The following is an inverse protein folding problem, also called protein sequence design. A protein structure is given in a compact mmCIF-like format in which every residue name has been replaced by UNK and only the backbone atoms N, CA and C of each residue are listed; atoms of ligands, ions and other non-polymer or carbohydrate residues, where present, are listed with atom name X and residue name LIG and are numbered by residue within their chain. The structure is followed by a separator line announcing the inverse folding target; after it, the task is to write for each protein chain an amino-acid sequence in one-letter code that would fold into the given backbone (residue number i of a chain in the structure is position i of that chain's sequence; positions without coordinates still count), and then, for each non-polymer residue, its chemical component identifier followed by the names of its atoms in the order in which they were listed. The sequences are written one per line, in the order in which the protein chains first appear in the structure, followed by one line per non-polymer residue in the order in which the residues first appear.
data_IF_462061438655
#
_entry.id   IF_462061438655
#
_cell.length_a   1.000
_cell.length_b   1.000
_cell.length_c   1.000
_cell.angle_alpha   90.00
_cell.angle_beta   90.00
_cell.angle_gamma   90.00
#
_symmetry.space_group_name_H-M   'P 1'
#
loop_
_entity.id
_entity.type
_entity.pdbx_description
1 polymer ?
#
# COMPACT_ATOMS: atom_id res chain seq x y z
N UNK A 1 3.59 2.40 7.51
CA UNK A 1 2.64 2.33 6.81
C UNK A 1 2.15 1.95 5.60
N UNK A 2 1.71 0.59 5.36
CA UNK A 2 2.18 0.02 4.20
C UNK A 2 1.47 0.92 2.94
N UNK A 3 2.16 0.70 1.69
CA UNK A 3 2.64 1.27 0.59
C UNK A 3 2.25 0.12 -0.48
N UNK A 4 2.50 0.48 -2.13
CA UNK A 4 1.87 -0.46 -2.37
C UNK A 4 1.75 -2.26 -2.54
N UNK A 5 3.54 -2.61 -2.09
CA UNK A 5 3.93 -3.53 -2.48
C UNK A 5 3.31 -4.29 -1.43
N UNK A 6 2.93 -3.57 0.07
CA UNK A 6 2.35 -4.30 1.03
C UNK A 6 1.17 -4.59 0.41
N UNK A 7 0.29 -3.89 0.60
CA UNK A 7 -1.35 -3.81 -0.04
C UNK A 7 -1.28 -4.64 -1.15
N UNK A 8 -0.70 -4.61 -2.25
CA UNK A 8 -0.78 -5.84 -3.25
C UNK A 8 -0.35 -7.10 -2.81
N UNK A 9 0.64 -7.49 -1.71
CA UNK A 9 1.00 -8.49 -1.04
C UNK A 9 -0.54 -9.06 -0.58
N UNK A 10 -0.98 -8.13 0.48
CA UNK A 10 -2.58 -8.18 0.81
C UNK A 10 -3.41 -8.68 0.30
N UNK A 11 -3.37 -7.94 -1.14
CA UNK A 11 -4.63 -8.12 -1.81
C UNK A 11 -4.52 -9.32 -2.75
N UNK A 12 -3.07 -9.97 -3.12
CA UNK A 12 -3.22 -11.26 -3.62
C UNK A 12 -3.00 -12.39 -2.82
N UNK A 13 -2.95 -12.27 -1.78
CA UNK A 13 -3.14 -13.26 -0.31
C UNK A 13 -4.63 -13.88 -0.07
N UNK A 14 -5.29 -12.23 0.17
CA UNK A 14 -6.77 -12.40 0.21
C UNK A 14 -7.40 -12.86 -0.50
N UNK A 15 -7.27 -12.21 -1.95
CA UNK A 15 -7.83 -12.93 -2.95
C UNK A 15 -7.90 -14.66 -3.33
N UNK A 16 -6.72 -14.81 -2.79
CA UNK A 16 -6.71 -16.77 -3.10
C UNK A 16 -7.38 -17.16 -2.31
N UNK A 17 -7.43 -16.64 -0.79
CA UNK A 17 -7.93 -17.22 0.36
C UNK A 17 -9.48 -17.02 0.42
N UNK A 18 -10.12 -15.83 0.18
CA UNK A 18 -11.69 -15.84 0.00
C UNK A 18 -12.49 -15.90 -1.06
N UNK A 19 -12.10 -15.73 -2.04
CA UNK A 19 -12.27 -15.66 -3.12
C UNK A 19 -13.62 -17.07 -3.27
N UNK A 20 -14.48 -16.89 -3.99
CA UNK A 20 -15.75 -18.20 -4.00
C UNK A 20 -16.35 -18.12 -2.87
N UNK A 21 -15.69 -18.06 -1.57
CA UNK A 21 -16.31 -18.08 -0.38
C UNK A 21 -17.49 -17.29 0.20
N UNK A 22 -18.24 -17.59 0.93
CA UNK A 22 -19.14 -16.60 1.49
C UNK A 22 -19.15 -16.25 2.82
N UNK A 23 -19.35 -14.70 3.05
CA UNK A 23 -19.33 -14.22 4.73
C UNK A 23 -21.06 -14.64 5.64
N UNK A 24 -19.98 -15.83 6.68
CA UNK A 24 -20.89 -16.39 7.50
C UNK A 24 -21.34 -15.46 8.29
N UNK A 25 -20.83 -14.58 9.30
CA UNK A 25 -20.56 -14.07 10.34
C UNK A 25 -19.53 -12.82 10.04
N UNK A 26 -20.18 -11.64 10.53
CA UNK A 26 -19.57 -10.43 10.64
C UNK A 26 -19.29 -9.79 12.26
N UNK A 27 -18.34 -9.37 12.93
CA UNK A 27 -18.64 -9.40 13.95
C UNK A 27 -17.62 -7.91 14.11
N UNK A 28 -18.22 -7.26 14.65
CA UNK A 28 -17.40 -5.55 14.87
C UNK A 28 -17.70 -5.35 16.40
N UNK A 29 -15.94 -4.98 16.73
CA UNK A 29 -15.86 -4.67 17.98
C UNK A 29 -15.01 -3.57 18.75
N UNK A 30 -15.01 -2.61 17.28
CA UNK A 30 -14.44 -1.50 17.37
C UNK A 30 -15.14 -0.90 16.36
N UNK A 31 -15.35 0.49 16.92
CA UNK A 31 -16.66 1.09 16.25
C UNK A 31 -15.85 2.20 15.50
N UNK A 32 -14.69 2.88 15.75
CA UNK A 32 -13.81 3.57 15.28
C UNK A 32 -13.33 3.46 14.04
N UNK A 33 -13.24 2.02 13.57
CA UNK A 33 -12.57 1.33 12.56
C UNK A 33 -13.46 1.40 11.61
N UNK A 34 -14.39 0.64 12.26
CA UNK A 34 -15.43 0.82 10.95
C UNK A 34 -16.43 2.00 10.22
N UNK A 35 -16.22 2.24 9.35
CA UNK A 35 -16.79 3.81 9.43
C UNK A 35 -18.15 4.16 8.18
N UNK A 36 -18.14 5.10 8.31
CA UNK A 36 -19.65 4.96 6.97
C UNK A 36 -20.70 4.61 7.17
N UNK A 37 -21.49 4.58 7.99
CA UNK A 37 -22.58 3.89 8.37
C UNK A 37 -22.33 2.32 8.98
N UNK A 38 -21.64 2.10 10.47
CA UNK A 38 -21.40 1.13 11.09
C UNK A 38 -22.50 -0.02 11.66
N UNK A 39 -24.01 0.71 11.05
CA UNK A 39 -25.16 0.07 11.56
C UNK A 39 -25.33 -1.32 10.20
N UNK A 40 -25.40 -0.90 9.51
CA UNK A 40 -25.32 -1.38 8.14
C UNK A 40 -24.07 -2.72 8.00
N UNK A 41 -23.02 -2.16 8.17
CA UNK A 41 -22.06 -2.91 7.70
C UNK A 41 -22.39 -4.24 7.86
N UNK A 42 -23.10 -4.83 8.93
CA UNK A 42 -22.69 -6.38 9.05
C UNK A 42 -23.79 -6.71 8.08
N UNK A 43 -25.10 -6.02 8.13
CA UNK A 43 -26.15 -6.56 7.40
C UNK A 43 -25.82 -6.41 5.50
N UNK A 44 -25.15 -5.68 5.47
CA UNK A 44 -24.73 -5.75 4.23
C UNK A 44 -23.61 -6.86 3.64
N UNK A 45 -23.14 -7.08 4.55
CA UNK A 45 -21.85 -7.95 4.47
C UNK A 45 -22.17 -9.52 4.43
N UNK A 46 -23.02 -9.81 5.57
CA UNK A 46 -23.21 -11.50 6.00
C UNK A 46 -24.60 -11.71 4.46
N UNK A 47 -23.90 -13.21 4.27
CA UNK A 47 -24.54 -13.72 3.47
C UNK A 47 -23.89 -13.62 2.20
N UNK A 48 -23.15 -12.79 1.97
CA UNK A 48 -22.28 -12.10 0.46
C UNK A 48 -21.33 -13.52 0.25
N UNK A 49 -21.00 -13.56 -1.35
CA UNK A 49 -19.99 -14.32 -1.19
C UNK A 49 -18.60 -13.38 -2.36
N UNK A 50 -17.36 -13.76 -1.80
CA UNK A 50 -16.71 -12.86 -2.39
C UNK A 50 -16.14 -13.27 -4.15
N UNK A 51 -16.62 -12.01 -5.04
CA UNK A 51 -15.77 -12.22 -6.19
C UNK A 51 -14.78 -11.81 -7.00
N UNK A 52 -13.89 -11.16 -5.90
CA UNK A 52 -13.03 -10.69 -6.28
C UNK A 52 -12.18 -9.43 -5.21
N UNK A 53 -10.65 -9.63 -5.37
CA UNK A 53 -10.20 -8.09 -4.41
C UNK A 53 -9.23 -7.63 -5.67
N UNK A 54 -9.96 -6.36 -5.44
CA UNK A 54 -8.99 -5.14 -6.32
C UNK A 54 -8.20 -4.50 -5.27
N UNK A 55 -7.18 -3.73 -5.92
CA UNK A 55 -6.88 -2.90 -5.56
C UNK A 55 -6.44 -1.10 -5.81
N UNK A 56 -7.01 -0.20 -5.62
CA UNK A 56 -6.93 1.30 -5.94
C UNK A 56 -5.80 1.97 -4.76
N UNK A 57 -4.69 2.06 -5.37
CA UNK A 57 -2.95 2.67 -4.80
C UNK A 57 -3.30 1.92 -3.69
N UNK A 58 -3.99 2.61 -2.46
CA UNK A 58 -3.63 2.03 -1.21
C UNK A 58 -4.51 1.30 -0.36
N UNK A 59 -5.95 1.28 -1.16
CA UNK A 59 -6.89 0.79 -0.83
C UNK A 59 -7.32 -0.62 -1.33
N UNK A 60 -7.75 -1.83 -0.32
CA UNK A 60 -8.40 -2.92 -0.68
C UNK A 60 -9.66 -2.70 -1.18
N UNK A 61 -10.21 -3.36 -2.57
CA UNK A 61 -11.64 -3.40 -2.80
C UNK A 61 -12.62 -4.56 -2.86
N UNK A 62 -13.14 -5.17 -1.74
CA UNK A 62 -13.39 -6.67 -2.00
C UNK A 62 -14.90 -6.39 -2.87
N UNK A 63 -14.80 -7.11 -4.00
CA UNK A 63 -15.96 -7.14 -4.70
C UNK A 63 -16.81 -8.95 -4.52
N UNK A 64 -18.36 -7.90 -3.89
CA UNK A 64 -19.63 -8.98 -3.34
C UNK A 64 -20.42 -9.38 -4.59
N UNK A 65 -20.83 -9.95 -4.50
CA UNK A 65 -22.36 -10.63 -4.85
C UNK A 65 -23.29 -10.02 -4.98
N UNK A 66 -23.47 -8.88 -4.24
CA UNK A 66 -24.47 -7.82 -4.14
C UNK A 66 -23.95 -6.44 -4.98
N UNK A 67 -24.95 -5.58 -4.60
CA UNK A 67 -24.92 -4.08 -4.84
C UNK A 67 -23.66 -3.56 -4.44
N UNK A 68 -22.77 -4.22 -3.55
CA UNK A 68 -21.70 -3.22 -2.66
C UNK A 68 -20.23 -4.01 -2.52
N UNK A 69 -19.42 -3.42 -2.48
CA UNK A 69 -18.27 -3.83 -2.37
C UNK A 69 -18.26 -3.38 -0.29
N UNK A 70 -16.89 -4.02 0.00
CA UNK A 70 -16.14 -3.75 1.12
C UNK A 70 -15.01 -3.53 0.64
N UNK A 71 -14.42 -1.95 0.97
CA UNK A 71 -13.34 -1.35 1.10
C UNK A 71 -12.40 -1.56 2.34
N UNK A 72 -11.22 -1.68 2.25
CA UNK A 72 -10.16 -1.33 3.33
C UNK A 72 -9.00 -0.47 3.20
N UNK A 73 -8.22 0.40 4.16
CA UNK A 73 -7.53 1.11 3.75
C UNK A 73 -6.88 0.55 5.51
N UNK A 74 -5.68 0.28 4.92
CA UNK A 74 -4.89 -0.17 5.99
C UNK A 74 -4.03 1.31 7.24
N UNK A 75 -3.86 2.50 6.17
CA UNK A 75 -3.29 3.57 7.23
C UNK A 75 -1.65 2.87 8.01
N UNK A 76 -1.86 3.28 9.01
CA UNK A 76 -0.48 3.30 9.42
C UNK A 76 -0.31 2.06 10.05
N UNK A 77 -0.91 1.19 11.16
CA UNK A 77 -0.75 0.50 11.84
C UNK A 77 -2.06 -0.63 12.00
N UNK A 78 -2.90 -0.83 10.86
CA UNK A 78 -3.94 -1.71 10.41
C UNK A 78 -3.68 -3.03 9.62
N UNK A 79 -3.90 -3.60 10.25
CA UNK A 79 -3.50 -5.21 9.43
C UNK A 79 -4.72 -6.25 9.63
N UNK A 80 -4.34 -7.22 8.36
CA UNK A 80 -5.49 -8.28 7.80
C UNK A 80 -4.78 -9.47 8.37
N UNK A 81 -5.70 -10.01 9.33
CA UNK A 81 -4.85 -12.02 9.44
C UNK A 81 -5.73 -12.60 9.02
N UNK A 82 -5.12 -13.51 8.93
CA UNK A 82 -5.79 -14.86 8.22
C UNK A 82 -5.72 -15.62 9.99
N UNK A 83 -7.05 -15.96 10.29
CA UNK A 83 -7.14 -16.70 12.19
C UNK A 83 -7.89 -18.05 11.52
N UNK A 84 -8.21 -18.88 12.39
CA UNK A 84 -9.30 -19.75 12.47
C UNK A 84 -10.04 -19.40 14.31
N UNK A 85 -11.03 -19.78 14.52
CA UNK A 85 -12.00 -19.46 15.77
C UNK A 85 -11.73 -20.16 17.30
N UNK A 86 -10.42 -21.24 16.95
CA UNK A 86 -9.65 -21.55 17.91
C UNK A 86 -8.49 -20.44 18.15
N UNK A 87 -7.73 -19.60 17.36
CA UNK A 87 -6.73 -19.44 17.37
C UNK A 87 -7.29 -18.00 18.59
N UNK A 88 -6.15 -17.30 19.41
CA UNK A 88 -6.68 -16.00 20.19
C UNK A 88 -7.10 -14.96 19.37
N UNK A 89 -7.91 -14.02 20.13
CA UNK A 89 -8.15 -12.88 19.98
C UNK A 89 -7.21 -11.48 20.05
N UNK A 90 -6.62 -10.77 19.31
CA UNK A 90 -6.30 -9.97 19.75
C UNK A 90 -7.17 -9.24 20.28
N UNK A 91 -6.41 -7.91 21.27
CA UNK A 91 -6.83 -6.65 22.58
C UNK A 91 -7.43 -5.75 21.00
N UNK A 92 -6.58 -5.42 20.15
CA UNK A 92 -6.85 -4.60 19.39
C UNK A 92 -7.62 -5.14 17.95
N UNK A 93 -8.16 -6.45 18.24
CA UNK A 93 -9.52 -6.28 16.72
C UNK A 93 -10.55 -6.28 16.84
N UNK A 94 -10.98 -5.37 15.41
CA UNK A 94 -11.65 -4.34 15.27
C UNK A 94 -13.12 -5.02 14.66
N UNK A 95 -12.71 -5.84 13.31
CA UNK A 95 -13.45 -6.64 12.94
C UNK A 95 -12.99 -8.15 12.67
N UNK A 96 -13.99 -8.77 12.81
CA UNK A 96 -13.83 -10.28 12.31
C UNK A 96 -14.59 -10.88 11.13
N UNK A 97 -14.24 -11.02 10.37
CA UNK A 97 -14.93 -11.82 9.06
C UNK A 97 -15.07 -12.84 9.04
N UNK A 98 -15.86 -13.87 9.43
CA UNK A 98 -16.24 -15.44 9.00
C UNK A 98 -16.71 -15.65 7.77
N UNK A 99 -16.34 -16.63 7.55
CA UNK A 99 -16.27 -17.55 5.98
C UNK A 99 -17.16 -19.18 6.57
N UNK A 100 -17.58 -19.35 4.88
CA UNK A 100 -18.41 -20.65 5.05
C UNK A 100 -17.10 -21.83 3.71
N UNK A 101 -16.93 -22.44 4.62
CA UNK A 101 -17.59 -23.57 5.98
C UNK A 101 -17.14 -23.61 6.95
N UNK A 102 -18.11 -23.05 8.00
CA UNK A 102 -17.86 -22.89 9.65
C UNK A 102 -16.62 -23.84 9.99
N UNK A 103 -15.80 -22.86 10.75
CA UNK A 103 -14.30 -23.26 11.25
C UNK A 103 -13.19 -23.15 10.68
N UNK A 104 -13.38 -23.22 9.45
CA UNK A 104 -12.47 -23.11 8.18
C UNK A 104 -11.38 -21.66 8.21
N UNK A 105 -11.96 -20.47 8.51
CA UNK A 105 -11.42 -18.99 7.91
C UNK A 105 -11.83 -17.62 8.62
N UNK A 106 -11.22 -17.52 9.41
CA UNK A 106 -11.30 -15.45 9.55
C UNK A 106 -10.15 -15.22 9.69
N UNK A 107 -11.24 -13.65 8.22
CA UNK A 107 -9.88 -12.36 8.31
C UNK A 107 -10.40 -11.51 9.27
N UNK A 108 -9.15 -10.94 10.55
CA UNK A 108 -9.38 -10.28 11.63
C UNK A 108 -8.73 -8.68 10.88
N UNK A 109 -9.63 -7.87 11.61
CA UNK A 109 -8.69 -6.48 10.93
C UNK A 109 -8.44 -6.07 12.20
N UNK A 110 -6.94 -5.83 12.82
CA UNK A 110 -6.35 -5.56 13.71
C UNK A 110 -5.77 -4.31 13.85
N UNK A 111 -5.95 -3.04 14.45
CA UNK A 111 -5.25 -1.79 14.66
C UNK A 111 -4.98 -1.51 16.16
N UNK A 112 -3.83 -1.20 16.49
CA UNK A 112 -3.12 -0.75 17.82
C UNK A 112 -4.32 0.79 17.83
N UNK A 113 -3.29 1.20 17.01
CA UNK A 113 -3.69 2.94 16.49
C UNK A 113 -5.35 3.46 16.23
N UNK A 114 -5.98 1.93 15.86
CA UNK A 114 -7.27 2.71 15.42
C UNK A 114 -7.27 3.74 14.18
N UNK A 115 -6.50 3.71 13.40
CA UNK A 115 -6.41 5.15 12.25
C UNK A 115 -7.00 4.25 10.44
N UNK A 116 -7.00 2.81 10.75
CA UNK A 116 -7.22 1.87 9.21
C UNK A 116 -8.60 1.88 9.62
N UNK A 117 -9.54 1.86 8.76
CA UNK A 117 -11.27 1.70 7.92
C UNK A 117 -11.37 0.43 7.37
N UNK A 118 -12.55 0.49 7.63
CA UNK A 118 -13.35 -0.63 6.58
C UNK A 118 -14.81 -0.22 6.60
N UNK A 119 -15.48 -0.41 5.36
CA UNK A 119 -16.44 0.49 5.22
C UNK A 119 -17.21 -0.76 3.99
N UNK A 120 -18.50 -0.03 4.31
CA UNK A 120 -19.38 -0.72 2.85
C UNK A 120 -19.92 0.11 1.60
N UNK A 121 -19.76 0.18 0.72
CA UNK A 121 -20.45 0.97 -0.46
C UNK A 121 -20.55 0.57 -1.70
N UNK A 122 -21.41 1.16 -2.44
CA UNK A 122 -21.87 0.61 -4.05
C UNK A 122 -20.29 0.89 -4.86
N UNK A 123 -20.26 0.24 -6.01
CA UNK A 123 -19.29 0.41 -6.72
C UNK A 123 -19.44 2.46 -7.30
N UNK A 124 -20.97 2.45 -7.78
CA UNK A 124 -20.92 3.43 -8.34
C UNK A 124 -20.91 4.98 -7.13
N UNK A 125 -21.05 4.94 -5.58
CA UNK A 125 -20.77 5.80 -4.74
C UNK A 125 -19.07 5.73 -4.46
N UNK A 126 -18.59 4.40 -4.73
CA UNK A 126 -17.24 4.43 -4.35
C UNK A 126 -16.52 5.58 -3.93
N UNK A 127 -15.99 6.42 -5.27
CA UNK A 127 -15.52 7.83 -5.55
C UNK A 127 -15.70 8.72 -4.42
N UNK A 128 -17.18 8.95 -4.43
CA UNK A 128 -17.81 10.09 -3.72
C UNK A 128 -17.74 9.38 -2.78
N UNK A 129 -17.74 8.57 -1.95
CA UNK A 129 -17.82 8.41 -0.53
C UNK A 129 -16.09 8.42 -0.34
N UNK A 130 -15.31 8.13 -1.15
CA UNK A 130 -13.98 8.36 -1.38
C UNK A 130 -13.30 9.03 -2.07
N UNK A 131 -13.44 10.58 -1.98
CA UNK A 131 -12.81 11.23 -2.48
C UNK A 131 -11.17 11.50 -3.08
N UNK A 132 -10.27 10.92 -2.33
CA UNK A 132 -9.01 10.34 -2.67
C UNK A 132 -9.40 9.52 -3.78
N UNK A 133 -10.06 8.28 -3.54
CA UNK A 133 -9.95 7.23 -4.97
C UNK A 133 -10.47 8.35 -6.40
N UNK A 134 -11.62 9.10 -6.45
CA UNK A 134 -12.11 9.96 -7.29
C UNK A 134 -10.94 10.91 -8.13
N UNK A 135 -9.37 11.02 -7.70
CA UNK A 135 -8.24 11.54 -7.98
C UNK A 135 -7.13 11.10 -7.94
N UNK A 136 -6.79 9.67 -7.57
CA UNK A 136 -5.77 8.69 -8.02
C UNK A 136 -4.95 9.43 -9.55
N UNK A 137 -3.61 9.06 -9.36
CA UNK A 137 -3.12 9.28 -10.53
C UNK A 137 -2.91 7.77 -11.05
N UNK A 138 -2.37 7.60 -11.84
CA UNK A 138 -1.97 6.21 -12.90
C UNK A 138 -1.16 5.32 -11.72
N UNK A 139 -1.58 4.17 -11.65
CA UNK A 139 -1.08 2.64 -10.88
C UNK A 139 -0.24 2.19 -11.64
N UNK A 140 1.32 1.93 -11.19
CA UNK A 140 2.31 1.42 -11.72
C UNK A 140 2.13 0.19 -11.98
N UNK A 141 1.62 -0.53 -11.63
CA UNK A 141 1.46 -1.90 -11.80
C UNK A 141 0.32 -2.02 -12.84
N UNK A 142 -0.68 -1.35 -12.52
CA UNK A 142 -1.81 -2.01 -13.27
C UNK A 142 -2.11 -0.97 -14.66
N UNK A 143 -2.17 0.33 -14.75
CA UNK A 143 -2.01 1.47 -16.27
C UNK A 143 -0.91 0.83 -17.34
N UNK A 144 -1.31 0.61 -18.34
CA UNK A 144 -0.61 0.11 -19.49
C UNK A 144 0.67 1.48 -19.56
N UNK A 145 1.54 2.15 -19.44
CA UNK A 145 2.73 2.79 -19.59
C UNK A 145 3.54 2.90 -20.40
N UNK A 146 4.22 3.34 -21.20
CA UNK A 146 5.38 3.56 -22.01
C UNK A 146 6.73 4.65 -20.95
N UNK A 147 7.61 4.42 -21.20
CA UNK A 147 9.02 5.48 -20.20
C UNK A 147 8.98 6.69 -20.80
N UNK A 148 8.05 6.92 -21.72
CA UNK A 148 8.15 8.32 -22.76
C UNK A 148 7.31 8.94 -22.50
N UNK A 149 6.02 8.16 -22.40
CA UNK A 149 4.56 8.56 -21.80
C UNK A 149 4.97 9.59 -20.36
N UNK A 150 5.46 8.37 -19.72
CA UNK A 150 5.61 8.75 -18.22
C UNK A 150 6.61 10.09 -17.75
N UNK A 151 7.06 9.98 -18.78
CA UNK A 151 8.83 11.34 -19.17
C UNK A 151 7.99 12.68 -19.20
N UNK A 152 6.83 12.52 -20.16
CA UNK A 152 6.31 14.22 -20.34
C UNK A 152 5.38 13.99 -19.17
N UNK A 153 5.19 12.83 -18.68
CA UNK A 153 3.62 13.45 -17.56
C UNK A 153 4.84 14.00 -16.49
N UNK A 154 5.90 13.25 -15.98
CA UNK A 154 6.61 13.80 -14.80
C UNK A 154 7.43 15.50 -14.95
N UNK A 155 7.85 15.57 -16.21
CA UNK A 155 8.39 17.22 -16.91
C UNK A 155 7.42 17.83 -16.68
N UNK A 156 5.87 17.34 -16.99
CA UNK A 156 4.84 18.67 -17.45
C UNK A 156 4.27 19.22 -15.43
N UNK A 157 4.96 18.10 -14.39
CA UNK A 157 4.47 18.57 -13.35
C UNK A 157 6.22 19.51 -12.95
N UNK A 158 5.87 20.42 -11.96
CA UNK A 158 6.78 21.66 -11.55
C UNK A 158 6.58 21.22 -9.78
N UNK A 159 7.48 20.57 -9.98
CA UNK A 159 7.69 19.97 -8.34
C UNK A 159 8.77 19.31 -8.06
N UNK A 160 9.34 19.09 -6.81
CA UNK A 160 10.08 18.23 -6.44
C UNK A 160 10.59 16.78 -6.75
N UNK A 161 10.83 15.98 -6.92
CA UNK A 161 11.17 14.51 -7.69
C UNK A 161 10.20 13.64 -6.43
N UNK A 162 10.81 13.39 -5.33
CA UNK A 162 10.03 13.11 -4.44
C UNK A 162 8.93 13.06 -4.06
N UNK A 163 8.79 14.59 -3.69
CA UNK A 163 7.10 14.72 -3.71
C UNK A 163 5.92 14.19 -4.73
N UNK A 164 6.41 15.07 -5.71
CA UNK A 164 6.05 14.07 -6.97
C UNK A 164 5.67 12.66 -7.06
N UNK A 165 6.43 11.84 -6.96
CA UNK A 165 6.51 10.22 -6.28
C UNK A 165 5.19 9.91 -5.92
N UNK A 166 5.44 11.00 -4.40
CA UNK A 166 4.75 10.73 -3.20
C UNK A 166 3.05 11.34 -3.50
N UNK A 167 3.01 11.89 -4.10
CA UNK A 167 1.67 12.75 -5.08
C UNK A 167 0.65 11.63 -5.14
N UNK A 168 -0.42 11.05 -4.35
CA UNK A 168 -1.41 10.05 -4.63
C UNK A 168 -2.04 10.47 -6.57
N UNK A 169 -2.06 12.00 -6.42
CA UNK A 169 -3.01 12.50 -7.41
C UNK A 169 -2.15 12.08 -8.93
N UNK A 170 -0.47 11.96 -8.75
CA UNK A 170 0.29 12.06 -9.82
C UNK A 170 0.39 10.10 -9.88
N UNK A 171 0.91 9.29 -9.15
CA UNK A 171 1.11 8.11 -9.06
C UNK A 171 0.53 7.33 -7.69
N UNK A 172 -0.57 6.43 -8.10
CA UNK A 172 -1.44 5.66 -6.91
C UNK A 172 -0.07 4.79 -6.16
N UNK A 173 -0.59 4.95 -5.02
CA UNK A 173 0.33 4.03 -4.01
C UNK A 173 2.00 4.38 -3.43
N UNK A 174 2.71 5.10 -3.71
CA UNK A 174 3.67 5.30 -3.58
C UNK A 174 3.78 5.77 -3.05
N UNK A 175 4.66 5.66 -1.34
CA UNK A 175 4.48 6.31 0.07
C UNK A 175 6.38 6.95 0.01
N UNK A 176 6.63 7.14 1.19
CA UNK A 176 8.01 7.69 2.10
C UNK A 176 9.03 7.03 1.21
N UNK A 177 9.18 5.51 1.52
CA UNK A 177 10.06 4.36 1.75
C UNK A 177 10.36 4.26 0.35
N UNK A 178 9.11 3.99 -0.39
CA UNK A 178 9.62 3.36 -2.00
C UNK A 178 10.14 4.95 -2.96
N UNK A 179 9.66 6.13 -2.71
CA UNK A 179 10.10 7.05 -3.23
C UNK A 179 11.48 7.21 -3.01
N UNK A 180 12.10 6.91 -2.09
CA UNK A 180 13.79 7.12 -1.85
C UNK A 180 14.56 6.02 -2.25
N UNK A 181 14.20 4.90 -2.52
CA UNK A 181 14.71 3.41 -2.96
C UNK A 181 14.38 4.10 -4.80
N UNK A 182 13.33 4.22 -5.26
CA UNK A 182 13.15 3.99 -6.95
C UNK A 182 14.11 5.52 -6.64
N UNK A 183 14.12 6.65 -6.16
CA UNK A 183 15.06 7.90 -6.52
C UNK A 183 16.51 7.31 -6.22
N UNK A 184 17.21 6.48 -5.51
CA UNK A 184 18.35 6.04 -5.69
C UNK A 184 18.62 4.96 -6.64
N UNK A 185 17.54 4.39 -6.86
CA UNK A 185 17.75 3.23 -8.53
C UNK A 185 18.05 3.95 -9.66
N UNK A 186 17.46 5.47 -9.75
CA UNK A 186 17.31 5.93 -10.46
C UNK A 186 18.86 6.75 -10.65
N UNK A 187 19.26 6.75 -9.52
CA UNK A 187 20.46 8.22 -9.57
C UNK A 187 20.00 9.73 -9.72
N UNK A 188 18.74 9.27 -8.84
CA UNK A 188 18.07 10.72 -9.27
C UNK A 188 18.39 11.58 -7.90
N UNK A 189 18.20 12.80 -7.16
CA UNK A 189 18.10 13.31 -5.90
C UNK A 189 17.05 13.51 -5.77
N UNK A 190 16.03 13.17 -4.53
CA UNK A 190 14.98 13.98 -4.36
C UNK A 190 14.48 15.22 -4.54
N UNK A 191 15.58 16.21 -4.66
CA UNK A 191 14.77 17.73 -4.63
C UNK A 191 15.18 18.75 -5.98
N UNK A 192 15.78 17.13 -6.96
CA UNK A 192 15.45 17.83 -7.96
C UNK A 192 14.04 17.96 -9.06
N UNK A 193 13.93 18.78 -9.28
CA UNK A 193 12.84 19.95 -9.96
C UNK A 193 12.38 18.42 -11.61
N UNK A 194 11.41 18.39 -11.35
CA UNK A 194 10.70 17.30 -12.12
C UNK A 194 10.85 18.05 -13.78
N UNK A 195 10.89 18.61 -13.99
CA UNK A 195 10.67 19.48 -15.38
C UNK A 195 12.41 19.03 -15.98
N UNK A 196 13.23 19.13 -15.36
CA UNK A 196 14.77 19.51 -15.09
C UNK A 196 15.36 18.05 -15.65
N UNK A 197 14.58 17.32 -15.40
CA UNK A 197 14.58 15.77 -16.19
C UNK A 197 14.74 15.56 -17.11
N UNK A 198 16.22 14.64 -17.87
CA UNK A 198 16.78 14.08 -19.57
C UNK A 198 16.22 13.05 -19.53
N UNK A 199 15.32 12.72 -20.94
CA UNK A 199 14.64 11.63 -21.44
C UNK A 199 15.57 10.40 -20.93
N UNK A 200 16.71 10.03 -20.46
CA UNK A 200 17.38 8.93 -20.18
C UNK A 200 17.15 9.16 -18.93
N UNK A 201 17.32 10.15 -17.90
CA UNK A 201 16.85 10.29 -16.25
C UNK A 201 15.15 9.56 -16.22
N UNK A 202 14.39 10.55 -17.41
CA UNK A 202 12.94 9.67 -17.08
C UNK A 202 12.69 7.82 -17.23
N UNK A 203 13.56 7.78 -18.02
CA UNK A 203 13.60 6.78 -18.89
C UNK A 203 14.60 5.51 -17.32
N UNK A 204 15.41 5.76 -16.57
CA UNK A 204 15.91 5.49 -15.30
C UNK A 204 15.27 5.42 -14.66
N UNK A 205 14.59 6.18 -14.23
CA UNK A 205 13.16 7.08 -13.34
C UNK A 205 12.22 5.38 -13.52
N UNK A 206 11.49 5.63 -14.45
CA UNK A 206 10.42 4.35 -14.49
C UNK A 206 11.02 3.08 -14.74
N UNK A 207 12.85 2.58 -14.72
CA UNK A 207 12.85 1.56 -15.17
C UNK A 207 12.77 1.51 -13.06
N UNK A 208 13.71 2.11 -12.56
CA UNK A 208 13.44 2.06 -11.27
C UNK A 208 12.36 1.57 -10.55
N UNK A 209 11.51 2.42 -11.05
CA UNK A 209 10.23 2.60 -10.73
C UNK A 209 9.66 0.52 -10.18
N UNK A 210 9.91 0.27 -11.46
CA UNK A 210 8.81 -0.65 -11.82
C UNK A 210 9.99 -1.78 -11.12
N UNK A 211 11.10 -2.02 -11.18
CA UNK A 211 12.08 -2.86 -10.45
C UNK A 211 11.84 -2.75 -9.21
N UNK A 212 11.97 -1.75 -8.40
CA UNK A 212 11.82 -1.59 -6.67
C UNK A 212 10.60 -2.11 -6.73
N UNK A 213 9.31 -1.88 -7.30
CA UNK A 213 8.09 -2.10 -6.96
C UNK A 213 8.00 -3.67 -6.53
N UNK A 214 8.30 -4.44 -8.43
CA UNK A 214 8.63 -5.71 -8.70
C UNK A 214 9.36 -6.83 -7.67
N UNK A 215 10.30 -6.06 -7.26
CA UNK A 215 11.29 -7.06 -5.89
C UNK A 215 10.61 -6.89 -4.74
N UNK A 216 10.02 -5.56 -4.04
CA UNK A 216 9.65 -5.40 -2.62
C UNK A 216 7.79 -6.34 -2.78
N UNK A 217 7.29 -6.72 -3.76
CA UNK A 217 6.08 -7.42 -4.01
C UNK A 217 6.46 -9.16 -3.93
N UNK A 218 7.32 -9.62 -4.70
CA UNK A 218 8.40 -10.33 -4.43
C UNK A 218 9.14 -10.86 -3.21
N UNK A 219 9.49 -9.71 -2.47
CA UNK A 219 9.93 -9.97 -1.04
C UNK A 219 8.83 -9.71 0.22
N UNK A 220 7.43 -9.59 -0.58
CA UNK A 220 6.24 -9.84 0.34
C UNK A 220 6.21 -8.10 1.39
N UNK A 221 6.71 -7.03 0.59
CA UNK A 221 7.06 -5.80 0.97
C UNK A 221 8.00 -5.75 2.65
N UNK A 222 8.07 -4.36 2.80
CA UNK A 222 9.06 -4.00 3.95
C UNK A 222 8.03 -3.93 5.50
N UNK A 223 9.05 -5.15 6.59
CA UNK A 223 8.94 -4.88 7.76
C UNK A 223 9.63 -4.04 8.64
N UNK A 224 9.04 -2.72 9.08
CA UNK A 224 10.44 -2.09 9.51
C UNK A 224 10.12 -2.19 10.76
N UNK A 225 11.61 -2.02 12.03
CA UNK A 225 11.72 -1.99 13.21
C UNK A 225 10.59 -1.86 14.19
N UNK A 226 9.75 -1.10 13.70
CA UNK A 226 8.25 -1.10 14.49
C UNK A 226 7.09 -2.11 14.69
N UNK A 227 7.48 -3.70 13.45
CA UNK A 227 6.89 -4.75 12.65
C UNK A 227 5.21 -4.09 12.31
N UNK A 228 4.83 -2.78 12.28
CA UNK A 228 3.28 -2.89 12.03
C UNK A 228 2.86 -3.40 10.92
N UNK A 229 3.60 -4.00 9.76
CA UNK A 229 3.30 -4.33 8.57
C UNK A 229 3.75 -5.78 8.91
N UNK A 230 2.87 -6.97 8.05
CA UNK A 230 2.62 -8.31 8.40
C UNK A 230 1.80 -8.53 7.00
N UNK A 231 2.42 -9.56 6.44
CA UNK A 231 1.24 -10.17 5.52
C UNK A 231 0.06 -10.93 5.99
N UNK A 232 -0.67 -11.47 5.25
CA UNK A 232 -2.33 -11.97 5.87
C UNK A 232 -1.98 -13.19 6.43
N UNK A 233 -0.55 -13.90 6.68
CA UNK A 233 -0.25 -14.96 7.24
C UNK A 233 0.04 -14.22 8.52
N UNK A 234 0.40 -13.20 9.10
CA UNK A 234 1.29 -12.87 10.28
C UNK A 234 2.92 -12.42 10.24
N UNK A 235 3.25 -13.13 8.66
CA UNK A 235 4.45 -13.34 8.80
C UNK A 235 4.85 -11.50 8.48
N UNK A 236 6.53 -11.35 8.63
CA UNK A 236 7.07 -10.10 8.22
C UNK A 236 7.47 -9.96 6.56
N UNK A 237 7.28 -9.26 5.90
CA UNK A 237 8.19 -8.74 4.70
C UNK A 237 9.53 -8.75 4.61
N UNK A 238 10.27 -8.87 4.09
CA UNK A 238 11.57 -8.98 3.56
C UNK A 238 12.30 -7.80 2.79
N UNK A 239 11.88 -6.88 2.29
CA UNK A 239 12.04 -6.30 1.50
C UNK A 239 13.21 -5.24 2.29
N UNK A 240 12.58 -4.94 3.61
CA UNK A 240 14.07 -4.07 4.41
C UNK A 240 15.12 -5.06 4.28
N UNK A 241 15.60 -6.15 4.08
CA UNK A 241 17.01 -6.32 3.67
C UNK A 241 17.82 -6.26 2.84
N UNK A 242 17.03 -4.97 1.64
CA UNK A 242 17.29 -4.96 0.38
C UNK A 242 17.61 -3.30 -0.19
N UNK A 243 17.17 -3.26 1.02
CA UNK A 243 16.95 -1.57 1.17
C UNK A 243 18.50 -0.91 0.96
N UNK A 244 18.17 -0.12 -0.12
CA UNK A 244 19.83 0.80 -0.76
C UNK A 244 19.77 1.86 0.11
N UNK A 245 18.44 3.17 0.52
CA UNK A 245 19.02 4.09 1.36
C UNK A 245 18.28 3.97 2.24
N UNK A 246 16.70 4.12 2.58
CA UNK A 246 15.83 4.11 3.30
C UNK A 246 16.26 3.36 4.55
N UNK A 247 15.96 4.44 6.06
CA UNK A 247 16.97 3.48 7.00
C UNK A 247 18.28 3.31 7.75
N UNK A 248 19.18 4.03 6.67
CA UNK A 248 20.39 3.61 6.63
C UNK A 248 21.27 4.77 6.59
N UNK A 249 20.70 5.64 7.26
CA UNK A 249 21.38 7.07 7.54
C UNK A 249 23.01 6.38 7.93
N UNK A 250 23.86 7.14 7.71
CA UNK A 250 25.04 6.82 8.51
C UNK A 250 26.14 5.34 7.71
N UNK A 251 25.20 4.63 7.09
CA UNK A 251 25.78 3.24 6.83
C UNK A 251 26.22 3.81 5.27
N UNK A 252 26.87 2.81 4.83
CA UNK A 252 28.23 2.75 3.63
C UNK A 252 27.10 2.43 2.80
N UNK A 253 27.10 3.21 1.43
CA UNK A 253 26.12 3.06 0.20
C UNK A 253 26.78 2.12 -0.64
N UNK A 254 25.87 0.94 -0.78
CA UNK A 254 26.39 -0.42 -1.38
C UNK A 254 26.90 -0.43 -2.80
N UNK A 255 26.63 0.67 -3.28
CA UNK A 255 27.28 1.11 -4.90
C UNK A 255 28.32 1.69 -5.13
N UNK A 256 28.27 2.86 -4.10
CA UNK A 256 29.83 3.69 -4.15
C UNK A 256 30.47 3.85 -2.68
N UNK A 257 29.96 3.34 -1.36
CA UNK A 257 30.90 3.19 -0.34
C UNK A 257 30.68 4.90 0.18
N UNK A 258 30.08 5.68 -0.36
CA UNK A 258 29.87 6.74 0.04
C UNK A 258 28.94 6.35 1.56
N UNK A 259 28.88 7.56 3.03
CA UNK A 259 27.80 7.68 4.05
C UNK A 259 26.45 7.83 3.26
N UNK A 260 25.74 7.61 3.35
CA UNK A 260 23.78 7.41 3.26
C UNK A 260 23.87 8.81 4.33
N UNK A 261 23.30 9.31 3.64
CA UNK A 261 22.57 10.83 4.40
C UNK A 261 21.64 11.04 4.53
N UNK A 262 20.82 11.41 5.37
CA UNK A 262 19.71 11.68 6.00
C UNK A 262 19.39 13.21 6.16
N UNK A 263 18.23 13.69 5.22
CA UNK A 263 17.63 14.91 5.65
C UNK A 263 16.49 14.94 6.13
N UNK A 264 15.73 15.99 6.51
CA UNK A 264 13.61 16.54 5.99
C UNK A 264 14.06 17.24 5.50
N UNK A 265 13.33 16.54 4.61
CA UNK A 265 12.34 17.66 3.07
C UNK A 265 10.95 17.40 3.48
N UNK A 266 9.97 18.20 2.75
CA UNK A 266 8.75 18.28 2.88
C UNK A 266 7.89 17.58 4.38
N UNK A 267 8.38 17.55 5.24
CA UNK A 267 8.28 17.18 6.72
C UNK A 267 8.34 15.61 7.12
N UNK A 268 9.21 14.93 6.17
CA UNK A 268 9.38 13.39 6.01
C UNK A 268 10.79 13.40 6.15
N UNK A 269 11.16 12.38 6.88
CA UNK A 269 12.80 11.83 6.75
C UNK A 269 12.91 11.05 4.96
N UNK A 270 14.21 11.90 4.74
CA UNK A 270 14.82 11.66 3.43
C UNK A 270 15.64 10.89 3.21
N UNK A 271 16.12 9.63 2.86
CA UNK A 271 17.49 9.06 2.79
C UNK A 271 18.11 9.08 1.40
N UNK A 272 19.14 9.44 1.45
CA UNK A 272 20.31 9.73 -0.15
C UNK A 272 21.46 9.48 -0.02
N UNK A 273 21.97 8.33 -1.74
CA UNK A 273 23.44 8.71 -1.74
C UNK A 273 24.17 9.89 -2.50
N UNK A 274 24.88 10.81 -1.66
CA UNK A 274 24.73 11.77 -2.12
C UNK A 274 26.34 12.06 -3.30
N UNK A 275 26.36 10.79 -3.47
CA UNK A 275 27.30 10.56 -4.57
C UNK A 275 26.90 9.84 -5.78
N UNK A 276 25.44 9.00 -5.27
CA UNK A 276 25.02 8.63 -6.40
C UNK A 276 23.84 9.18 -7.27
N UNK A 277 23.69 10.08 -6.32
CA UNK A 277 22.05 10.48 -6.49
C UNK A 277 22.32 12.20 -7.00
N UNK A 278 22.25 12.49 -8.42
CA UNK A 278 22.59 14.12 -8.80
C UNK A 278 21.35 14.55 -9.35
#
# INVERSE_FOLDING_TARGET
MPELPEVETIRRDLEKEVVGKKLKEVTVTGQRTVRRRPAEFKERLEGRKILGVDRRGKYLVVRLDGPDVLVIHLRMSGQLLKATPKDPLDKHTHAVLAFSPPGALQVRFVDPRTFGELFVTTPEALEATVPELAHLGFDPLETPMSWEKFGLLVRARKAKLKSLLMDQTFIAGIGNLYADEILFAAGLRYDRDSASISPQEARRLWRGMTEVLTEAIKARGSSLADEQYVDLFGRIGKFQEQHQVYAREGKRCLRCRATIARVKFAQRSTYFCPSCQV
#
